data_IF_337151957149
#
_entry.id   IF_337151957149
#
_cell.length_a   1.000
_cell.length_b   1.000
_cell.length_c   1.000
_cell.angle_alpha   90.00
_cell.angle_beta   90.00
_cell.angle_gamma   90.00
#
_symmetry.space_group_name_H-M   'P 1'
#
loop_
_entity.id
_entity.type
_entity.pdbx_description
1 polymer ?
#
# COMPACT_ATOMS: atom_id res chain seq x y z
N UNK A 1 0.28 7.78 1.50
CA UNK A 1 1.07 7.22 2.04
C UNK A 1 2.67 7.37 1.42
N UNK A 2 3.37 7.88 1.60
CA UNK A 2 4.83 8.03 0.77
C UNK A 2 5.25 6.33 0.62
N UNK A 3 5.48 5.53 -0.28
CA UNK A 3 5.77 4.72 -0.44
C UNK A 3 7.06 4.79 -1.26
N UNK A 4 8.18 4.68 -0.48
CA UNK A 4 9.48 4.63 -0.73
C UNK A 4 10.17 3.49 -1.16
N UNK A 5 10.87 2.93 -2.09
CA UNK A 5 10.83 1.66 -2.60
C UNK A 5 12.59 1.59 -2.08
N UNK A 6 12.97 0.27 -2.16
CA UNK A 6 14.32 -0.13 -1.16
C UNK A 6 15.27 -1.22 -1.73
N UNK A 7 16.21 -1.43 -2.05
CA UNK A 7 16.50 -2.69 -2.03
C UNK A 7 17.26 -3.62 -1.06
N UNK A 8 15.84 -4.58 -0.50
CA UNK A 8 16.04 -5.07 0.50
C UNK A 8 17.20 -6.21 0.78
N UNK A 9 17.40 -6.83 -0.52
CA UNK A 9 18.57 -7.87 -0.93
C UNK A 9 19.78 -7.45 -0.44
N UNK A 10 20.03 -5.97 -0.77
CA UNK A 10 22.04 -5.56 -0.43
C UNK A 10 21.57 -5.16 1.13
N UNK A 11 20.78 -5.19 2.09
CA UNK A 11 20.78 -5.06 3.57
C UNK A 11 20.71 -6.65 4.46
N UNK A 12 20.31 -7.72 3.47
CA UNK A 12 20.66 -8.88 3.85
C UNK A 12 21.98 -9.32 3.59
N UNK A 13 22.55 -9.03 2.25
CA UNK A 13 23.62 -9.29 1.41
C UNK A 13 24.63 -8.77 2.40
N UNK A 14 24.88 -7.29 2.48
CA UNK A 14 25.55 -6.68 3.48
C UNK A 14 25.84 -7.37 5.03
N UNK A 15 24.95 -7.47 6.16
CA UNK A 15 24.96 -8.23 6.97
C UNK A 15 25.52 -9.59 6.79
N UNK A 16 25.39 -10.40 6.28
CA UNK A 16 25.28 -11.85 5.65
C UNK A 16 27.13 -10.97 5.37
N UNK A 17 27.41 -10.61 4.55
CA UNK A 17 28.97 -10.89 4.37
C UNK A 17 30.02 -9.77 5.77
N UNK A 18 29.37 -9.37 6.57
CA UNK A 18 30.26 -8.52 7.91
C UNK A 18 29.16 -9.36 8.74
N UNK A 19 29.41 -10.51 8.38
CA UNK A 19 28.74 -12.15 9.40
C UNK A 19 28.37 -11.73 10.67
N UNK A 20 27.31 -10.36 10.54
CA UNK A 20 26.51 -10.16 11.68
C UNK A 20 25.03 -11.41 11.60
N UNK A 21 24.86 -11.53 13.09
CA UNK A 21 23.35 -12.03 12.87
C UNK A 21 22.48 -11.30 12.87
N UNK A 22 20.90 -11.62 12.92
CA UNK A 22 19.84 -10.85 13.11
C UNK A 22 19.98 -10.42 14.23
N UNK A 23 19.73 -11.01 15.08
CA UNK A 23 20.14 -10.76 16.75
C UNK A 23 21.63 -9.65 17.20
N UNK A 24 22.18 -9.64 16.79
CA UNK A 24 23.40 -8.92 17.13
C UNK A 24 22.77 -6.94 16.08
N UNK A 25 22.31 -7.57 14.91
CA UNK A 25 22.01 -5.92 14.56
C UNK A 25 20.71 -5.76 15.01
N UNK A 26 19.43 -6.42 15.80
CA UNK A 26 18.33 -6.10 16.21
C UNK A 26 18.69 -5.03 17.86
N UNK A 27 19.92 -5.73 18.50
CA UNK A 27 20.51 -4.99 19.90
C UNK A 27 20.44 -3.98 19.27
N UNK A 28 21.88 -3.74 18.18
CA UNK A 28 22.46 -2.38 17.83
C UNK A 28 21.55 -1.47 17.54
N UNK A 29 20.17 -1.32 17.04
CA UNK A 29 19.17 -1.02 16.38
C UNK A 29 18.10 -0.74 17.36
N UNK A 30 18.12 -1.47 18.75
CA UNK A 30 16.91 -1.59 19.59
C UNK A 30 15.76 -2.66 19.10
N UNK A 31 15.50 -2.95 18.05
CA UNK A 31 14.39 -3.27 16.99
C UNK A 31 14.49 -5.34 17.95
N UNK A 32 13.20 -5.38 17.23
CA UNK A 32 13.00 -6.80 17.73
C UNK A 32 13.90 -7.30 16.38
N UNK A 33 13.47 -9.00 16.59
CA UNK A 33 14.00 -9.59 15.32
C UNK A 33 13.37 -9.84 14.08
N UNK A 34 12.66 -9.78 14.56
CA UNK A 34 10.94 -9.75 14.14
C UNK A 34 10.94 -8.27 12.51
N UNK A 35 11.44 -7.46 13.39
CA UNK A 35 11.19 -5.83 12.52
C UNK A 35 12.37 -5.62 11.90
N UNK A 36 14.03 -6.80 11.79
CA UNK A 36 15.16 -7.06 11.44
C UNK A 36 14.66 -7.63 9.67
N UNK A 37 13.89 -8.56 10.49
CA UNK A 37 13.68 -9.67 9.27
C UNK A 37 12.25 -8.95 8.30
N UNK A 38 11.54 -8.00 8.57
CA UNK A 38 10.68 -7.40 7.81
C UNK A 38 11.29 -6.36 6.96
N UNK A 39 12.32 -5.54 7.55
CA UNK A 39 13.30 -4.62 6.73
C UNK A 39 13.89 -5.45 5.72
N UNK A 40 14.54 -7.01 5.96
CA UNK A 40 15.25 -7.16 4.81
C UNK A 40 14.31 -8.41 3.74
N UNK A 41 12.38 -8.51 4.02
CA UNK A 41 12.17 -8.51 3.29
C UNK A 41 10.84 -8.02 3.08
N UNK A 42 11.38 -6.80 2.81
CA UNK A 42 10.10 -5.51 2.86
C UNK A 42 8.99 -6.26 3.25
N UNK A 43 8.92 -6.59 4.18
CA UNK A 43 7.28 -6.23 5.35
C UNK A 43 7.31 -5.43 5.98
N UNK A 44 6.11 -4.57 5.89
CA UNK A 44 5.75 -3.88 6.85
C UNK A 44 5.38 -4.31 8.46
N UNK A 45 5.36 -5.42 8.68
CA UNK A 45 5.04 -6.10 9.51
C UNK A 45 5.88 -5.54 10.92
N UNK A 46 5.84 -5.17 12.35
CA UNK A 46 6.14 -4.61 13.12
C UNK A 46 6.35 -3.02 12.93
N UNK A 47 5.85 -1.94 11.75
CA UNK A 47 6.00 -0.60 12.01
C UNK A 47 4.97 -0.03 12.46
N UNK A 48 4.91 1.04 13.12
CA UNK A 48 3.66 1.76 13.48
C UNK A 48 3.53 2.81 12.14
N UNK A 49 4.17 3.31 11.15
CA UNK A 49 4.05 3.97 10.32
C UNK A 49 5.31 3.71 9.07
N UNK A 50 5.35 4.12 7.43
CA UNK A 50 6.14 4.05 6.67
C UNK A 50 7.12 5.15 7.74
N UNK A 51 7.03 5.97 7.59
CA UNK A 51 7.89 6.90 8.40
C UNK A 51 8.96 6.74 9.33
N UNK A 52 8.62 5.80 10.12
CA UNK A 52 9.58 5.04 11.09
C UNK A 52 10.43 4.14 10.59
N UNK A 53 9.34 3.16 9.88
CA UNK A 53 10.65 1.92 8.82
C UNK A 53 11.67 3.03 7.87
N UNK A 54 11.03 4.20 7.73
CA UNK A 54 12.43 4.76 6.63
C UNK A 54 13.51 5.25 7.92
N UNK A 55 13.19 5.84 8.76
CA UNK A 55 14.27 6.55 9.56
C UNK A 55 15.07 5.15 10.32
N UNK A 56 14.71 3.37 10.18
CA UNK A 56 14.56 2.48 10.63
C UNK A 56 16.19 2.02 9.33
N UNK A 57 15.45 2.04 8.18
CA UNK A 57 16.21 1.81 7.63
C UNK A 57 17.56 2.64 7.03
N UNK A 58 17.03 3.76 7.44
CA UNK A 58 18.47 4.90 7.17
C UNK A 58 19.32 4.71 8.35
N UNK A 59 19.15 4.49 9.42
CA UNK A 59 19.66 3.79 10.72
C UNK A 59 20.39 2.05 10.37
N UNK A 60 19.76 1.68 10.19
CA UNK A 60 20.30 0.19 9.44
C UNK A 60 21.19 -0.10 8.12
N UNK A 61 20.96 0.90 7.24
CA UNK A 61 22.12 1.51 6.68
C UNK A 61 22.91 2.11 6.63
N UNK A 62 23.48 2.79 7.79
CA UNK A 62 24.16 3.14 8.24
C UNK A 62 25.00 2.38 9.17
N UNK A 63 24.39 2.07 10.05
CA UNK A 63 25.30 0.49 10.82
C UNK A 63 25.64 -0.67 9.67
N UNK A 64 25.29 -0.71 8.91
CA UNK A 64 26.10 -1.52 7.73
C UNK A 64 27.03 -0.89 6.72
N UNK A 65 27.01 0.38 6.81
CA UNK A 65 28.11 1.06 6.17
C UNK A 65 27.78 1.35 4.98
N UNK A 66 26.39 0.95 4.20
CA UNK A 66 26.05 1.66 3.21
C UNK A 66 25.07 3.06 2.96
N UNK A 67 25.55 3.42 1.90
CA UNK A 67 25.18 4.76 1.19
C UNK A 67 24.31 4.45 0.89
N UNK A 68 23.12 5.91 1.45
CA UNK A 68 22.01 5.57 1.37
C UNK A 68 21.37 5.66 -0.05
N UNK A 69 22.03 6.47 -1.18
CA UNK A 69 21.82 6.23 -2.50
C UNK A 69 21.96 4.97 -3.36
N UNK A 70 22.48 4.27 -2.55
CA UNK A 70 22.58 2.55 -2.66
C UNK A 70 21.37 1.65 -2.38
N UNK A 71 20.59 2.22 -1.35
CA UNK A 71 19.91 1.26 -0.63
C UNK A 71 18.40 1.54 -1.12
N UNK A 72 17.70 2.91 -1.28
CA UNK A 72 16.89 3.74 -1.87
C UNK A 72 16.64 3.76 -3.67
N UNK A 73 15.98 3.72 -3.94
CA UNK A 73 15.37 3.60 -5.26
C UNK A 73 14.94 5.37 -5.10
N UNK A 74 15.85 6.24 -5.77
CA UNK A 74 15.59 7.40 -5.66
C UNK A 74 14.14 7.59 -6.83
N UNK A 75 12.89 7.77 -5.71
CA UNK A 75 11.54 9.07 -6.57
C UNK A 75 11.95 9.68 -6.07
N UNK A 76 12.32 10.65 -6.70
CA UNK A 76 11.97 11.73 -6.64
C UNK A 76 10.66 12.39 -6.67
N UNK A 77 10.37 12.37 -5.36
CA UNK A 77 9.30 13.58 -4.91
C UNK A 77 10.09 14.43 -4.25
N UNK A 78 9.77 15.44 -5.34
CA UNK A 78 10.78 16.88 -4.71
C UNK A 78 10.16 17.36 -3.93
N UNK A 79 10.71 17.61 -2.48
CA UNK A 79 10.48 18.71 -1.75
C UNK A 79 11.88 18.80 -1.57
N UNK A 80 12.69 20.15 -1.81
CA UNK A 80 13.66 20.94 -1.71
C UNK A 80 14.34 20.15 -0.51
N UNK A 81 15.58 19.68 -0.47
CA UNK A 81 16.93 20.54 -0.16
C UNK A 81 18.05 19.62 -0.43
N UNK A 82 18.24 20.42 -1.86
CA UNK A 82 19.66 20.68 -2.80
C UNK A 82 20.05 19.24 -3.37
N UNK A 83 20.57 19.61 -4.53
CA UNK A 83 21.59 19.29 -5.27
C UNK A 83 21.70 18.19 -5.80
N UNK A 84 21.36 17.65 -7.46
CA UNK A 84 22.31 17.08 -8.24
C UNK A 84 21.71 16.22 -9.13
N UNK A 85 21.50 16.57 -10.48
CA UNK A 85 21.75 16.24 -11.66
C UNK A 85 20.92 14.55 -12.19
N UNK A 86 19.80 14.71 -13.35
CA UNK A 86 20.05 13.89 -14.16
C UNK A 86 19.08 12.57 -14.03
N UNK A 87 17.60 12.80 -14.84
CA UNK A 87 16.69 12.44 -15.42
C UNK A 87 17.13 11.47 -16.52
N UNK A 88 16.81 10.06 -16.45
CA UNK A 88 16.14 9.58 -18.21
C UNK A 88 14.98 8.12 -17.83
N UNK A 89 13.97 8.00 -18.20
CA UNK A 89 13.15 8.02 -18.70
C UNK A 89 12.50 6.79 -18.70
N UNK A 90 11.48 5.80 -17.95
CA UNK A 90 10.34 4.87 -18.24
C UNK A 90 10.55 3.56 -19.26
N UNK A 91 9.68 2.51 -18.86
CA UNK A 91 8.78 2.60 -18.57
C UNK A 91 7.88 1.58 -17.76
N UNK A 92 6.80 1.92 -17.35
CA UNK A 92 5.13 0.97 -16.71
C UNK A 92 5.63 -0.53 -16.67
N UNK A 93 5.15 -0.70 -15.32
CA UNK A 93 4.76 -2.24 -15.31
C UNK A 93 3.87 -2.60 -14.19
N UNK A 94 2.93 -2.65 -13.79
CA UNK A 94 2.50 -4.01 -13.91
C UNK A 94 1.29 -3.83 -12.42
N UNK A 95 1.11 -3.17 -11.69
CA UNK A 95 -0.34 -3.29 -10.97
C UNK A 95 -0.83 -2.33 -10.64
N UNK A 96 -2.09 -2.36 -11.09
CA UNK A 96 -3.53 -1.22 -10.90
C UNK A 96 -5.20 -2.64 -11.44
N UNK A 97 -5.05 -3.69 -11.88
CA UNK A 97 -6.18 -4.32 -12.80
C UNK A 97 -7.48 -5.03 -11.11
N UNK A 98 -7.01 -5.02 -10.26
CA UNK A 98 -7.61 -5.58 -8.95
C UNK A 98 -8.84 -4.91 -8.56
N UNK A 99 -8.33 -3.61 -8.53
CA UNK A 99 -9.40 -2.35 -8.03
C UNK A 99 -9.91 -2.27 -8.77
N UNK A 100 -10.17 -2.19 -10.08
CA UNK A 100 -10.80 -1.59 -11.03
C UNK A 100 -11.69 -3.03 -11.48
N UNK A 101 -11.85 -4.18 -11.18
CA UNK A 101 -12.42 -5.46 -11.04
C UNK A 101 -13.67 -5.19 -9.63
N UNK A 102 -13.40 -4.50 -8.67
CA UNK A 102 -13.91 -4.54 -7.61
C UNK A 102 -14.80 -2.98 -7.39
N UNK A 103 -14.24 -2.57 -8.86
CA UNK A 103 -14.76 -0.89 -8.74
C UNK A 103 -16.21 -1.39 -9.61
N UNK A 104 -16.32 -2.51 -10.45
CA UNK A 104 -17.01 -2.89 -10.85
C UNK A 104 -18.31 -3.42 -10.39
N UNK A 105 -17.89 -4.65 -9.67
CA UNK A 105 -18.89 -5.02 -8.72
C UNK A 105 -19.74 -4.65 -8.30
N UNK A 106 -18.70 -3.38 -7.33
CA UNK A 106 -20.06 -2.16 -6.56
C UNK A 106 -20.32 -1.55 -7.56
N UNK A 107 -20.48 -1.17 -8.65
CA UNK A 107 -21.18 -0.07 -9.00
C UNK A 107 -22.32 -1.14 -9.97
N UNK A 108 -22.41 -2.56 -9.94
CA UNK A 108 -23.29 -3.04 -10.64
C UNK A 108 -24.04 -3.24 -9.54
N UNK A 109 -23.78 -3.74 -8.40
CA UNK A 109 -24.57 -3.63 -6.88
C UNK A 109 -25.34 -2.41 -6.42
N UNK A 110 -24.63 -1.54 -6.81
CA UNK A 110 -25.68 -0.64 -6.31
C UNK A 110 -26.58 -0.17 -7.26
N UNK A 111 -26.38 -0.41 -8.79
CA UNK A 111 -27.51 -0.62 -9.87
C UNK A 111 -28.48 -1.13 -9.68
N UNK A 112 -28.12 -2.44 -9.15
CA UNK A 112 -29.15 -3.45 -8.89
C UNK A 112 -30.07 -3.08 -7.25
N UNK A 113 -29.38 -1.97 -6.49
CA UNK A 113 -29.93 -1.48 -4.85
C UNK A 113 -30.97 -0.85 -5.64
N UNK A 114 -30.80 0.11 -6.33
CA UNK A 114 -31.39 0.96 -7.08
C UNK A 114 -32.36 0.53 -7.95
N UNK A 115 -32.56 -0.30 -8.99
CA UNK A 115 -33.38 -0.95 -9.69
C UNK A 115 -34.74 -2.08 -8.85
N UNK A 116 -33.95 -2.46 -7.89
CA UNK A 116 -34.97 -3.46 -6.81
C UNK A 116 -35.91 -2.36 -6.45
N UNK A 117 -35.21 -1.14 -5.80
CA UNK A 117 -36.09 -0.07 -5.19
C UNK A 117 -37.01 0.48 -6.24
N UNK A 118 -37.04 0.86 -7.39
CA UNK A 118 -37.86 1.53 -8.32
C UNK A 118 -38.74 0.47 -8.53
N UNK A 119 -38.60 -1.01 -8.80
CA UNK A 119 -39.44 -2.11 -9.05
C UNK A 119 -40.69 -2.54 -7.73
N UNK A 120 -39.97 -1.93 -6.64
CA UNK A 120 -40.74 -2.10 -5.30
C UNK A 120 -42.18 -1.22 -5.27
N UNK A 121 -41.65 0.25 -5.57
CA UNK A 121 -42.75 1.07 -5.65
C UNK A 121 -43.54 1.53 -7.26
N UNK A 122 -43.28 1.16 -8.07
CA UNK A 122 -44.07 0.67 -9.23
C UNK A 122 -45.44 -0.56 -8.68
N UNK A 123 -44.33 -1.40 -8.11
CA UNK A 123 -45.60 -2.97 -7.72
C UNK A 123 -46.56 -1.79 -6.86
N UNK A 124 -46.12 -1.46 -5.43
CA UNK A 124 -46.82 -1.04 -4.76
C UNK A 124 -48.17 0.03 -5.34
N UNK A 125 -47.73 1.15 -5.95
CA UNK A 125 -48.74 1.68 -6.53
C UNK A 125 -49.83 1.29 -7.35
N UNK A 126 -49.53 0.15 -8.00
CA UNK A 126 -50.22 -0.79 -8.93
C UNK A 126 -51.38 -1.14 -8.01
N UNK A 127 -50.74 -2.03 -6.96
CA UNK A 127 -51.90 -2.72 -5.69
C UNK A 127 -52.32 -1.47 -5.09
N UNK A 128 -52.41 -0.39 -5.26
CA UNK A 128 -53.20 0.56 -4.09
C UNK A 128 -54.37 1.35 -5.17
N UNK A 129 -53.41 1.69 -6.54
CA UNK A 129 -54.85 1.52 -7.45
C UNK A 129 -56.08 0.52 -7.38
N UNK A 130 -55.24 -1.04 -7.81
CA UNK A 130 -56.42 -1.81 -8.02
C UNK A 130 -57.15 -1.86 -6.70
N UNK A 131 -56.64 -1.95 -5.73
CA UNK A 131 -57.34 -1.30 -4.66
C UNK A 131 -58.68 -0.53 -4.14
N UNK A 132 -58.35 0.61 -4.55
CA UNK A 132 -58.85 1.93 -4.45
C UNK A 132 -60.48 1.55 -6.14
N UNK A 133 -60.04 1.08 -7.01
CA UNK A 133 -60.98 0.72 -7.71
C UNK A 133 -62.06 -0.53 -7.25
N UNK A 134 -61.88 -1.09 -6.42
CA UNK A 134 -62.62 -2.14 -6.29
C UNK A 134 -63.86 -1.70 -4.48
N UNK A 135 -63.08 -0.34 -4.40
CA UNK A 135 -64.44 -0.10 -2.88
C UNK A 135 -65.50 0.94 -4.19
N UNK A 136 -65.27 1.42 -5.26
CA UNK A 136 -66.12 2.26 -5.61
C UNK A 136 -67.15 0.98 -6.38
N UNK A 137 -67.32 0.17 -6.42
CA UNK A 137 -68.54 -0.63 -6.90
C UNK A 137 -68.99 -1.17 -5.74
#
# INVERSE_FOLDING_TARGET
MTEFIYHYKKLTNKRKKLRLSIIDVAKALTLSTTQIKSLENNLDTGFASSKYKLILLKRYAKLLGIKPENLFEVKEETEETEENETLTLKPFSNIKISYLILGIFFLVFIFYLYYSDKTVDEKIDSFLNQSSNLSDI
#
